data_IF_944473301285
#
_entry.id   IF_944473301285
#
_cell.length_a   1.000
_cell.length_b   1.000
_cell.length_c   1.000
_cell.angle_alpha   90.00
_cell.angle_beta   90.00
_cell.angle_gamma   90.00
#
_symmetry.space_group_name_H-M   'P 1'
#
loop_
_entity.id
_entity.type
_entity.pdbx_description
1 polymer ?
#
# COMPACT_ATOMS: atom_id res chain seq x y z
N UNK A 1 19.74 -6.95 -12.97
CA UNK A 1 18.34 -6.68 -13.07
C UNK A 1 18.74 -5.33 -12.11
N UNK A 2 17.69 -4.12 -12.68
CA UNK A 2 18.08 -2.52 -12.05
C UNK A 2 16.93 -2.96 -10.85
N UNK A 3 17.55 -2.14 -9.82
CA UNK A 3 16.56 -2.11 -8.82
C UNK A 3 15.10 -0.82 -9.14
N UNK A 4 14.50 -1.26 -8.00
CA UNK A 4 13.06 -0.33 -8.35
C UNK A 4 13.76 0.87 -8.07
N UNK A 5 13.21 1.92 -8.76
CA UNK A 5 13.52 3.38 -8.35
C UNK A 5 12.78 3.81 -6.70
N UNK A 6 11.97 3.14 -6.27
CA UNK A 6 11.76 3.46 -4.98
C UNK A 6 13.05 2.90 -3.69
N UNK A 7 13.58 2.34 -4.02
CA UNK A 7 14.57 1.23 -2.80
C UNK A 7 15.42 2.69 -2.82
N UNK A 8 15.90 3.59 -3.94
CA UNK A 8 16.65 4.74 -3.71
C UNK A 8 15.67 5.86 -2.86
N UNK A 9 15.16 6.19 -3.22
CA UNK A 9 14.03 7.13 -2.55
C UNK A 9 13.90 6.42 -0.66
N UNK A 10 13.69 5.03 -0.27
CA UNK A 10 13.76 4.37 0.65
C UNK A 10 14.55 4.52 1.86
N UNK A 11 15.66 4.15 1.08
CA UNK A 11 17.02 4.17 1.27
C UNK A 11 17.40 5.54 1.99
N UNK A 12 17.39 6.53 1.06
CA UNK A 12 17.62 8.23 1.63
C UNK A 12 16.67 8.31 2.69
N UNK A 13 15.39 8.33 2.79
CA UNK A 13 14.44 8.75 3.77
C UNK A 13 14.80 7.82 4.81
N UNK A 14 14.98 6.67 5.24
CA UNK A 14 15.26 6.03 5.99
C UNK A 14 13.74 6.12 6.90
N UNK A 15 14.29 6.25 8.17
CA UNK A 15 13.45 6.86 9.77
C UNK A 15 12.71 7.89 9.56
N UNK A 16 13.25 8.65 8.75
CA UNK A 16 12.54 10.22 8.27
C UNK A 16 11.10 9.77 8.03
N UNK A 17 10.76 8.32 6.87
CA UNK A 17 9.64 8.03 6.14
C UNK A 17 8.85 8.25 7.30
N UNK A 18 8.65 7.84 8.47
CA UNK A 18 8.04 7.77 9.75
C UNK A 18 7.35 9.57 10.35
N UNK A 19 7.94 10.35 9.72
CA UNK A 19 7.70 11.78 10.21
C UNK A 19 6.99 12.51 9.31
N UNK A 20 6.13 11.85 8.28
CA UNK A 20 5.10 12.74 6.93
C UNK A 20 4.13 12.15 7.91
N UNK A 21 3.41 13.61 7.35
CA UNK A 21 1.71 13.51 7.69
C UNK A 21 1.19 12.61 7.53
N UNK A 22 1.48 11.66 5.87
CA UNK A 22 0.46 10.87 5.85
C UNK A 22 0.50 9.25 6.52
N UNK A 23 1.77 9.23 7.47
CA UNK A 23 2.35 8.07 8.67
C UNK A 23 1.17 8.30 9.85
N UNK A 24 0.86 9.70 10.32
CA UNK A 24 0.02 9.89 11.34
C UNK A 24 -1.47 9.66 11.20
N UNK A 25 -1.87 8.92 12.05
CA UNK A 25 -3.15 8.27 12.20
C UNK A 25 -3.64 6.63 12.27
N UNK A 26 -1.89 5.95 12.29
CA UNK A 26 -1.74 4.37 11.86
C UNK A 26 -3.25 3.61 13.08
N UNK A 27 -3.56 4.37 14.03
CA UNK A 27 -3.99 3.51 15.21
C UNK A 27 -6.01 3.69 14.41
N UNK A 28 -6.14 4.81 14.22
CA UNK A 28 -7.80 4.91 13.32
C UNK A 28 -7.84 4.18 12.55
N UNK A 29 -6.72 4.14 11.03
CA UNK A 29 -6.61 3.30 9.90
C UNK A 29 -6.58 1.82 10.84
N UNK A 30 -6.21 1.16 11.11
CA UNK A 30 -6.12 0.36 11.58
C UNK A 30 -7.26 -0.11 12.82
N UNK A 31 -8.14 0.93 13.11
CA UNK A 31 -8.93 0.38 14.10
C UNK A 31 -10.45 0.11 12.60
N UNK A 32 -10.28 1.29 11.59
CA UNK A 32 -11.20 0.77 10.55
C UNK A 32 -11.24 -0.15 9.86
N UNK A 33 -9.74 -0.45 9.61
CA UNK A 33 -9.36 -1.82 8.90
C UNK A 33 -9.84 -3.23 10.06
N UNK A 34 -10.00 -3.34 11.07
CA UNK A 34 -10.54 -4.13 12.21
C UNK A 34 -11.83 -4.73 11.84
N UNK A 35 -12.21 -3.52 11.94
CA UNK A 35 -13.97 -3.17 11.52
C UNK A 35 -14.70 -3.93 10.42
N UNK A 36 -13.75 -3.49 9.42
CA UNK A 36 -14.68 -3.35 7.86
C UNK A 36 -14.26 -4.88 7.64
N UNK A 37 -13.15 -5.34 7.51
CA UNK A 37 -12.36 -6.59 6.97
C UNK A 37 -12.87 -8.14 7.91
N UNK A 38 -13.88 -7.48 9.31
CA UNK A 38 -14.43 -8.71 10.01
C UNK A 38 -13.41 -9.33 10.82
N UNK A 39 -12.32 -9.13 11.05
CA UNK A 39 -10.85 -9.80 11.90
C UNK A 39 -11.28 -10.45 12.47
N UNK A 40 -11.34 -11.82 13.05
CA UNK A 40 -11.17 -12.52 14.54
C UNK A 40 -9.86 -12.48 14.94
N UNK A 41 -10.10 -12.39 16.20
CA UNK A 41 -9.29 -12.57 17.38
C UNK A 41 -7.86 -13.48 16.91
N UNK A 42 -6.34 -13.06 16.60
CA UNK A 42 -5.52 -14.04 16.20
C UNK A 42 -5.53 -14.13 14.46
N UNK A 43 -5.94 -13.77 13.82
CA UNK A 43 -6.22 -13.54 12.64
C UNK A 43 -4.85 -13.71 12.04
N UNK A 44 -4.16 -14.68 10.62
CA UNK A 44 -2.82 -13.87 10.24
C UNK A 44 -3.13 -12.74 8.71
N UNK A 45 -2.27 -12.45 8.96
CA UNK A 45 -2.81 -10.90 7.81
C UNK A 45 -1.22 -10.51 7.63
N UNK A 46 -1.63 -10.58 6.21
CA UNK A 46 0.08 -9.84 5.27
C UNK A 46 0.00 -8.57 4.90
N UNK A 47 0.67 -7.98 5.66
CA UNK A 47 0.90 -6.30 5.14
C UNK A 47 1.91 -6.42 3.90
N UNK A 48 1.47 -5.46 2.87
CA UNK A 48 1.47 -6.10 1.38
C UNK A 48 2.38 -4.36 1.10
N UNK A 49 3.73 -4.05 1.00
CA UNK A 49 4.62 -2.73 1.20
C UNK A 49 4.36 -1.80 2.48
N UNK A 50 4.53 -3.22 3.44
CA UNK A 50 4.61 -2.62 5.04
C UNK A 50 5.36 -0.85 5.25
N UNK A 51 6.85 -0.78 4.43
CA UNK A 51 7.63 0.07 4.90
C UNK A 51 8.21 -0.04 6.45
N UNK A 52 7.97 0.65 6.73
CA UNK A 52 8.79 0.70 8.69
C UNK A 52 7.87 -0.01 9.66
N UNK A 53 6.95 -0.55 9.32
CA UNK A 53 6.23 -2.04 9.42
C UNK A 53 5.25 -1.25 10.61
N UNK A 54 4.58 -0.27 10.50
CA UNK A 54 3.86 0.91 10.81
C UNK A 54 2.22 0.04 11.44
N UNK A 55 1.29 -0.37 10.50
CA UNK A 55 0.39 -1.02 10.23
C UNK A 55 0.79 -2.18 11.12
N UNK A 56 1.72 -2.83 10.23
CA UNK A 56 1.94 -4.17 11.07
C UNK A 56 2.39 -4.71 13.05
N UNK A 57 3.34 -3.17 13.25
CA UNK A 57 2.91 -3.36 14.65
C UNK A 57 1.86 -2.88 15.29
N UNK A 58 0.99 -1.96 14.69
CA UNK A 58 -0.54 -1.65 15.55
C UNK A 58 -1.31 -2.91 15.49
N UNK A 59 -1.11 -3.62 14.65
CA UNK A 59 -2.08 -4.78 14.19
C UNK A 59 -1.88 -5.94 15.03
N UNK A 60 -0.39 -6.22 15.26
CA UNK A 60 0.58 -7.49 16.12
C UNK A 60 0.04 -6.68 17.75
N UNK A 61 -0.02 -5.36 18.24
CA UNK A 61 -0.09 -5.31 19.61
C UNK A 61 -1.84 -5.83 19.94
N UNK A 62 -2.93 -5.97 18.41
CA UNK A 62 -3.59 -6.17 19.07
C UNK A 62 -4.18 -7.33 19.02
N UNK A 63 -3.24 -8.00 18.66
CA UNK A 63 -2.99 -9.89 18.97
C UNK A 63 -2.94 -10.53 17.44
N UNK A 64 -3.11 -9.81 16.59
CA UNK A 64 -2.96 -10.41 15.24
C UNK A 64 -1.59 -11.24 14.96
N UNK A 65 -1.24 -12.08 14.23
CA UNK A 65 -0.19 -12.84 13.48
C UNK A 65 0.33 -11.78 12.07
N UNK A 66 1.07 -11.57 12.12
CA UNK A 66 1.40 -10.19 10.90
C UNK A 66 2.96 -10.90 10.14
N UNK A 67 2.62 -10.54 8.73
CA UNK A 67 3.61 -10.91 7.98
C UNK A 67 3.69 -9.64 7.44
N UNK A 68 4.69 -8.72 7.33
CA UNK A 68 4.98 -7.35 6.40
C UNK A 68 5.95 -7.85 5.52
N UNK A 69 6.05 -7.67 4.29
CA UNK A 69 6.96 -7.67 3.22
C UNK A 69 6.90 -5.97 2.80
N UNK A 70 7.94 -5.43 2.40
CA UNK A 70 8.87 -4.29 1.55
C UNK A 70 9.61 -4.84 0.65
N UNK A 71 9.71 -4.10 -0.62
CA UNK A 71 11.09 -4.55 -1.44
C UNK A 71 12.52 -3.54 -0.91
N UNK A 72 12.33 -2.57 -0.12
CA UNK A 72 13.40 -1.62 0.46
C UNK A 72 13.84 -2.51 2.17
N UNK A 73 15.05 -3.39 1.41
CA UNK A 73 16.12 -3.36 2.76
C UNK A 73 15.60 -2.97 3.68
N UNK A 74 15.84 -1.10 3.77
CA UNK A 74 16.35 -0.72 4.58
C UNK A 74 15.18 0.03 5.48
N UNK A 75 13.74 -0.08 5.21
CA UNK A 75 12.47 -0.70 5.69
C UNK A 75 11.91 -1.15 6.53
N UNK A 76 12.41 -2.85 5.87
CA UNK A 76 12.49 -4.10 6.58
C UNK A 76 13.66 -4.10 7.69
N UNK A 77 14.66 -3.71 7.42
CA UNK A 77 15.71 -3.24 8.25
C UNK A 77 14.91 -2.67 9.85
N UNK A 78 14.84 -1.61 9.89
CA UNK A 78 13.73 -0.46 10.64
C UNK A 78 12.68 -1.05 11.22
N UNK A 79 11.95 -2.21 10.40
CA UNK A 79 11.01 -2.32 10.94
C UNK A 79 11.35 -3.51 12.13
N UNK A 80 11.71 -4.37 11.67
CA UNK A 80 12.71 -5.60 12.40
C UNK A 80 13.16 -5.04 13.74
N UNK A 81 14.01 -3.77 13.50
CA UNK A 81 14.55 -2.90 14.77
C UNK A 81 13.84 -2.33 15.98
N UNK A 82 12.43 -1.95 15.02
CA UNK A 82 11.62 -1.09 15.86
C UNK A 82 10.17 -2.47 16.22
N UNK A 83 10.53 -3.77 16.39
CA UNK A 83 9.28 -4.49 16.65
C UNK A 83 10.21 -5.25 17.90
N UNK A 84 8.93 -5.03 19.00
CA UNK A 84 8.53 -4.88 20.21
C UNK A 84 9.27 -6.73 20.38
N UNK A 85 10.20 -7.47 21.78
CA UNK A 85 10.10 -8.69 22.07
C UNK A 85 8.80 -9.03 21.95
N UNK A 86 8.59 -10.41 21.71
CA UNK A 86 7.26 -11.13 22.03
C UNK A 86 5.57 -10.60 21.33
N UNK A 87 6.00 -9.84 19.97
CA UNK A 87 4.95 -9.80 19.08
C UNK A 87 5.00 -10.38 18.37
N UNK A 88 3.68 -11.00 17.71
CA UNK A 88 3.86 -11.72 16.61
C UNK A 88 3.38 -11.33 15.13
N UNK A 89 4.80 -10.60 15.02
CA UNK A 89 4.82 -9.58 13.87
C UNK A 89 6.62 -10.30 13.08
N UNK A 90 6.56 -10.51 11.97
CA UNK A 90 7.46 -10.83 10.97
C UNK A 90 7.49 -9.84 10.09
N UNK A 91 9.01 -9.64 9.38
CA UNK A 91 8.75 -9.08 8.38
C UNK A 91 10.26 -9.21 7.42
N UNK A 92 9.82 -9.75 5.70
CA UNK A 92 10.66 -10.11 5.27
C UNK A 92 10.22 -8.87 3.71
N UNK A 93 12.02 -9.27 2.93
CA UNK A 93 11.99 -8.50 1.83
C UNK A 93 11.31 -8.88 0.47
N UNK A 94 10.66 -8.55 0.19
CA UNK A 94 10.01 -9.57 -1.30
C UNK A 94 9.73 -8.37 -2.36
N UNK A 95 9.36 -8.48 -3.19
CA UNK A 95 9.10 -7.65 -4.19
C UNK A 95 7.57 -8.34 -4.75
N UNK A 96 6.74 -7.30 -4.40
CA UNK A 96 5.13 -7.62 -4.65
C UNK A 96 4.53 -8.28 -5.99
N UNK A 97 5.61 -8.00 -6.86
CA UNK A 97 4.86 -8.60 -8.35
C UNK A 97 5.62 -10.01 -8.00
N UNK A 98 6.17 -10.53 -7.51
CA UNK A 98 6.45 -11.65 -7.49
C UNK A 98 6.00 -12.75 -6.02
N UNK A 99 5.22 -12.27 -5.49
CA UNK A 99 4.47 -13.08 -4.01
C UNK A 99 4.37 -14.63 -4.28
N UNK A 100 4.78 -15.40 -3.38
CA UNK A 100 4.86 -16.58 -3.38
C UNK A 100 3.69 -17.01 -2.74
N UNK A 101 3.54 -16.61 -1.74
CA UNK A 101 2.46 -16.83 -0.92
C UNK A 101 0.77 -18.03 -1.19
N UNK A 102 0.17 -18.78 -0.96
CA UNK A 102 -0.37 -19.39 -1.32
C UNK A 102 -1.48 -19.90 -0.64
N UNK A 103 -2.88 -18.90 -0.29
CA UNK A 103 -3.94 -19.45 0.89
C UNK A 103 -3.37 -19.59 2.33
N UNK A 104 -2.32 -18.46 2.67
CA UNK A 104 -2.15 -18.21 4.05
C UNK A 104 -2.75 -17.69 4.85
N UNK A 105 -3.32 -16.34 4.16
CA UNK A 105 -3.56 -15.61 5.01
C UNK A 105 -5.04 -14.99 4.94
N UNK A 106 -5.65 -15.50 6.28
CA UNK A 106 -7.25 -14.71 6.53
C UNK A 106 -7.53 -12.75 6.03
N UNK A 107 -6.10 -12.02 6.03
CA UNK A 107 -6.62 -11.18 5.64
C UNK A 107 -5.37 -10.57 5.00
N UNK A 108 -5.40 -9.48 3.57
CA UNK A 108 -4.55 -8.77 3.18
C UNK A 108 -5.01 -7.43 3.42
N UNK A 109 -3.45 -6.84 3.87
CA UNK A 109 -3.62 -5.21 3.71
C UNK A 109 -2.52 -4.50 2.62
N UNK A 110 -2.44 -3.26 1.63
CA UNK A 110 -1.96 -2.74 1.60
C UNK A 110 -2.03 -1.39 1.04
N UNK A 111 -1.52 -0.74 1.87
CA UNK A 111 -2.00 0.97 2.11
C UNK A 111 -0.84 1.47 2.13
N UNK A 112 -1.40 2.79 1.71
CA UNK A 112 -0.50 4.17 1.57
C UNK A 112 0.46 3.99 0.20
N UNK A 113 -0.34 2.95 -0.95
CA UNK A 113 0.70 3.13 -1.99
C UNK A 113 1.63 1.86 -2.03
N UNK A 114 1.82 0.87 -0.75
CA UNK A 114 2.93 0.90 -0.23
C UNK A 114 3.33 -0.72 -1.35
N UNK A 115 2.86 -0.97 -2.26
CA UNK A 115 3.53 -1.83 -3.21
C UNK A 115 2.34 -1.91 -4.51
N UNK A 116 1.21 -1.66 -4.54
CA UNK A 116 -0.21 -1.19 -5.93
C UNK A 116 0.28 -0.02 -6.17
N UNK A 117 -0.04 0.35 -6.92
CA UNK A 117 0.26 1.82 -7.91
C UNK A 117 1.79 2.06 -7.96
N UNK A 118 2.59 1.60 -7.37
CA UNK A 118 4.07 2.43 -7.59
C UNK A 118 4.90 1.58 -9.09
N UNK A 119 4.39 0.77 -9.15
CA UNK A 119 4.74 -0.14 -10.83
C UNK A 119 5.28 0.51 -11.57
N UNK A 120 5.07 2.02 -11.68
CA UNK A 120 5.09 2.72 -12.55
C UNK A 120 6.29 3.34 -13.03
N UNK A 121 7.40 3.91 -13.56
CA UNK A 121 8.29 4.09 -14.23
C UNK A 121 8.56 4.82 -15.34
N UNK A 122 9.37 5.26 -15.19
CA UNK A 122 10.37 5.93 -17.04
C UNK A 122 10.37 5.14 -17.78
N UNK A 123 9.08 5.18 -18.92
CA UNK A 123 9.26 4.06 -20.01
C UNK A 123 8.40 2.69 -19.94
N UNK A 124 7.70 2.68 -18.52
CA UNK A 124 6.38 1.59 -17.88
C UNK A 124 5.44 2.51 -19.26
N UNK A 125 4.64 1.18 -19.74
CA UNK A 125 3.69 0.96 -20.47
C UNK A 125 2.54 0.55 -20.49
N UNK A 126 2.26 -0.50 -19.47
CA UNK A 126 1.87 -1.77 -18.79
C UNK A 126 1.37 -1.60 -17.37
N UNK A 127 0.23 -1.91 -17.36
CA UNK A 127 -0.37 -2.08 -15.81
C UNK A 127 -0.39 -3.47 -15.67
N UNK A 128 0.43 -4.63 -16.20
CA UNK A 128 0.84 -5.58 -15.95
C UNK A 128 1.77 -6.03 -14.48
N UNK A 129 2.61 -4.98 -14.04
CA UNK A 129 2.78 -5.23 -12.52
C UNK A 129 1.90 -4.95 -11.19
N UNK A 130 0.84 -4.14 -11.67
CA UNK A 130 -0.05 -3.89 -10.48
C UNK A 130 -0.92 -4.73 -10.56
N UNK A 131 -1.23 -5.67 -11.65
CA UNK A 131 -2.36 -6.42 -12.05
C UNK A 131 -1.12 -7.87 -11.36
N UNK A 132 -0.10 -7.51 -11.54
CA UNK A 132 0.73 -9.05 -11.14
C UNK A 132 0.97 -8.54 -9.39
N UNK A 133 0.80 -7.91 -8.75
CA UNK A 133 0.62 -7.33 -7.33
C UNK A 133 -0.26 -7.69 -6.49
N UNK A 134 -1.50 -7.40 -7.48
CA UNK A 134 -2.93 -8.24 -7.01
C UNK A 134 -3.03 -9.28 -7.52
N UNK A 135 -2.75 -9.86 -7.85
CA UNK A 135 -2.79 -11.46 -8.49
C UNK A 135 -2.20 -12.57 -7.29
N UNK A 136 -0.95 -11.94 -6.90
CA UNK A 136 -0.03 -12.46 -5.98
C UNK A 136 -0.88 -12.12 -4.50
N UNK A 137 -1.66 -11.35 -4.65
CA UNK A 137 -2.43 -11.31 -3.26
C UNK A 137 -3.93 -11.36 -3.10
N UNK A 138 -4.36 -12.50 -4.05
CA UNK A 138 -5.35 -13.19 -4.34
C UNK A 138 -5.05 -14.20 -4.08
N UNK A 139 -3.94 -14.77 -4.59
CA UNK A 139 -3.25 -16.24 -4.24
C UNK A 139 -3.16 -16.05 -2.81
N UNK A 140 -2.82 -14.92 -2.05
CA UNK A 140 -2.15 -15.48 -0.84
C UNK A 140 -3.39 -15.34 0.44
N UNK A 141 -4.28 -14.92 -0.19
CA UNK A 141 -5.27 -15.08 1.08
C UNK A 141 -5.89 -16.46 0.98
N UNK A 142 -6.67 -17.03 2.11
CA UNK A 142 -7.21 -18.23 1.67
C UNK A 142 -8.65 -17.69 1.33
N UNK A 143 -9.06 -18.95 0.89
CA UNK A 143 -10.89 -18.97 0.21
C UNK A 143 -11.82 -17.97 1.44
N UNK A 144 -12.59 -16.91 1.35
CA UNK A 144 -12.92 -16.31 1.99
C UNK A 144 -12.68 -14.91 2.64
N UNK A 145 -11.42 -15.16 2.27
CA UNK A 145 -10.22 -14.45 2.73
C UNK A 145 -10.15 -12.87 2.66
N UNK A 146 -9.84 -11.85 3.32
CA UNK A 146 -10.59 -10.32 2.82
C UNK A 146 -9.21 -9.54 2.43
N UNK A 147 -9.27 -8.66 1.86
CA UNK A 147 -8.61 -7.85 1.09
C UNK A 147 -8.92 -6.04 1.31
N UNK A 148 -8.14 -5.19 2.07
CA UNK A 148 -8.30 -3.67 1.99
C UNK A 148 -6.83 -3.15 1.50
N UNK A 149 -7.12 -2.53 0.31
CA UNK A 149 -6.27 -2.38 -0.52
C UNK A 149 -6.51 -0.84 -1.15
N UNK A 150 -5.23 0.35 -0.17
CA UNK A 150 -5.60 1.63 -0.92
C UNK A 150 -4.88 2.26 -2.32
N UNK A 151 -5.59 3.12 -2.60
CA UNK A 151 -4.77 3.10 -4.03
C UNK A 151 -4.89 5.16 -4.49
N UNK A 152 -3.72 5.28 -4.98
CA UNK A 152 -4.30 6.72 -5.50
C UNK A 152 -5.41 6.78 -6.34
N UNK A 153 -6.49 8.41 -5.98
CA UNK A 153 -7.57 8.41 -6.77
C UNK A 153 -6.72 9.34 -8.03
N UNK A 154 -7.62 9.00 -9.45
CA UNK A 154 -7.42 9.31 -10.90
C UNK A 154 -7.81 10.70 -10.80
N UNK A 155 -9.23 10.61 -9.55
CA UNK A 155 -9.79 12.17 -10.32
C UNK A 155 -9.31 12.77 -9.46
N UNK A 156 -8.70 12.95 -7.46
CA UNK A 156 -7.81 13.84 -7.02
C UNK A 156 -6.68 13.85 -7.57
N UNK A 157 -5.94 13.25 -8.36
CA UNK A 157 -4.72 13.88 -8.78
C UNK A 157 -4.84 14.83 -9.95
N UNK A 158 -5.70 14.55 -10.73
CA UNK A 158 -6.06 15.65 -11.79
C UNK A 158 -6.20 16.66 -11.52
N UNK A 159 -7.39 17.07 -10.08
CA UNK A 159 -7.61 17.85 -9.76
C UNK A 159 -6.64 18.86 -9.18
N UNK A 160 -6.13 18.11 -8.00
CA UNK A 160 -4.97 19.09 -7.61
C UNK A 160 -3.44 18.91 -8.18
N UNK A 161 -3.76 18.24 -9.44
CA UNK A 161 -1.96 18.30 -10.19
C UNK A 161 -1.16 19.68 -10.57
N UNK A 162 0.05 19.89 -9.47
CA UNK A 162 0.86 21.08 -9.12
C UNK A 162 1.49 21.55 -10.80
N UNK A 163 1.98 22.55 -10.63
CA UNK A 163 2.65 23.27 -11.85
C UNK A 163 3.90 22.07 -11.85
N UNK A 164 4.47 21.77 -11.48
CA UNK A 164 5.86 20.79 -11.46
C UNK A 164 5.20 19.44 -11.82
N UNK A 165 4.50 19.35 -11.36
CA UNK A 165 3.89 17.40 -11.94
C UNK A 165 3.26 17.79 -12.99
N UNK A 166 2.98 16.24 -13.73
CA UNK A 166 2.60 15.74 -14.95
C UNK A 166 1.88 14.74 -14.81
N UNK A 167 0.28 14.42 -15.99
CA UNK A 167 0.09 13.90 -15.58
C UNK A 167 -0.55 13.00 -16.97
N UNK A 168 -0.22 11.74 -17.14
CA UNK A 168 -0.24 10.93 -18.07
C UNK A 168 -1.79 10.34 -18.35
N UNK A 169 -2.45 10.88 -19.27
CA UNK A 169 -3.68 10.18 -19.27
C UNK A 169 -4.01 9.21 -19.72
N UNK A 170 -3.05 8.64 -20.51
CA UNK A 170 -3.24 7.26 -21.32
C UNK A 170 -3.33 5.92 -20.12
N UNK A 171 -2.34 6.69 -19.29
CA UNK A 171 -1.56 5.05 -18.86
C UNK A 171 -2.19 5.61 -17.22
N UNK A 172 -2.57 6.79 -16.86
CA UNK A 172 -3.43 7.35 -15.29
C UNK A 172 -2.20 7.41 -14.26
N UNK A 173 -0.67 7.64 -14.90
CA UNK A 173 -0.18 7.85 -14.16
C UNK A 173 0.57 9.30 -13.59
N UNK A 174 1.11 9.64 -12.32
CA UNK A 174 0.88 10.93 -12.02
C UNK A 174 2.58 10.86 -11.82
N UNK A 175 3.50 11.86 -12.62
CA UNK A 175 4.82 11.83 -12.21
C UNK A 175 5.30 13.32 -11.29
N UNK A 176 5.72 13.11 -10.17
CA UNK A 176 6.02 14.08 -8.84
C UNK A 176 6.97 14.35 -8.95
N UNK A 177 8.13 15.71 -9.29
CA UNK A 177 9.42 15.98 -8.98
C UNK A 177 9.32 16.75 -8.11
N UNK A 178 9.76 16.22 -6.56
CA UNK A 178 9.82 16.70 -5.02
C UNK A 178 11.44 16.63 -4.53
N UNK A 179 11.11 16.75 -3.88
CA UNK A 179 12.77 17.02 -2.88
C UNK A 179 12.11 15.85 -1.19
N UNK A 180 12.74 14.60 -1.27
CA UNK A 180 12.65 13.97 -0.06
C UNK A 180 13.54 14.26 1.21
N UNK A 181 13.36 14.20 2.29
CA UNK A 181 14.29 14.28 3.03
C UNK A 181 14.72 13.20 4.40
N UNK A 182 15.68 13.13 4.45
CA UNK A 182 16.39 11.70 5.34
C UNK A 182 16.40 12.08 6.94
N UNK A 183 17.07 11.15 7.46
CA UNK A 183 16.82 11.68 9.08
C UNK A 183 18.10 12.33 9.54
N UNK A 184 19.05 13.10 8.84
CA UNK A 184 19.75 14.18 9.23
C UNK A 184 19.07 15.17 8.84
N UNK A 185 18.04 15.80 8.03
CA UNK A 185 17.55 16.70 6.94
C UNK A 185 18.08 17.02 5.62
N UNK A 186 18.81 16.31 5.55
CA UNK A 186 19.31 16.58 4.09
C UNK A 186 18.28 16.43 2.76
N UNK A 187 18.27 17.11 2.50
CA UNK A 187 17.29 16.83 1.42
C UNK A 187 17.98 16.20 0.05
N UNK A 188 17.27 15.79 -1.01
CA UNK A 188 17.78 15.21 -2.30
C UNK A 188 16.16 15.16 -3.19
N UNK A 189 16.44 15.53 -4.57
CA UNK A 189 15.60 15.44 -5.33
C UNK A 189 15.08 14.33 -5.75
N UNK A 190 13.81 13.41 -6.32
CA UNK A 190 13.08 12.44 -6.08
C UNK A 190 12.04 12.62 -7.48
N UNK A 191 12.20 11.76 -7.93
CA UNK A 191 11.04 11.79 -9.18
C UNK A 191 9.92 10.43 -8.50
N UNK A 192 8.24 10.93 -8.39
CA UNK A 192 7.50 9.90 -7.83
C UNK A 192 6.91 9.36 -8.71
N UNK A 193 6.81 8.14 -8.98
CA UNK A 193 6.22 7.67 -10.03
C UNK A 193 4.58 6.61 -9.47
N UNK A 194 3.26 7.60 -9.58
CA UNK A 194 2.19 6.64 -9.26
C UNK A 194 1.19 6.41 -9.90
N UNK A 195 0.70 5.37 -10.13
CA UNK A 195 -0.59 4.94 -11.16
C UNK A 195 -1.82 5.39 -10.41
N UNK A 196 -2.40 5.93 -10.36
CA UNK A 196 -3.71 6.29 -9.90
C UNK A 196 -4.94 5.80 -10.60
N UNK A 197 -5.51 4.95 -10.40
CA UNK A 197 -6.86 4.30 -9.89
C UNK A 197 -8.19 4.88 -10.07
N UNK A 198 -9.37 4.68 -10.74
CA UNK A 198 -10.37 4.96 -10.34
C UNK A 198 -11.54 4.05 -9.82
N UNK A 199 -12.13 4.12 -9.00
CA UNK A 199 -13.23 2.99 -8.33
C UNK A 199 -13.83 1.86 -9.43
N UNK A 200 -13.98 2.36 -10.60
CA UNK A 200 -14.67 1.00 -11.48
C UNK A 200 -13.29 0.02 -11.82
N UNK A 201 -12.43 0.68 -12.26
CA UNK A 201 -10.86 0.06 -12.52
C UNK A 201 -10.94 -0.81 -11.88
N UNK A 202 -10.30 -0.63 -9.76
CA UNK A 202 -9.87 -1.23 -9.26
C UNK A 202 -11.25 -2.29 -8.99
N UNK A 203 -12.49 -2.21 -9.31
CA UNK A 203 -13.09 -3.37 -9.02
C UNK A 203 -12.99 -4.54 -10.36
N UNK A 204 -13.20 -3.97 -11.77
CA UNK A 204 -12.52 -4.55 -12.83
C UNK A 204 -11.09 -5.39 -12.53
N UNK A 205 -10.70 -4.87 -11.80
CA UNK A 205 -8.97 -5.86 -11.84
C UNK A 205 -9.06 -6.70 -10.81
N UNK A 206 -9.92 -6.17 -9.16
CA UNK A 206 -10.12 -7.23 -8.30
C UNK A 206 -10.96 -8.56 -9.03
N UNK A 207 -12.16 -8.20 -9.66
CA UNK A 207 -12.53 -9.40 -10.79
C UNK A 207 -12.10 -10.09 -11.29
N UNK A 208 -10.87 -9.48 -12.04
CA UNK A 208 -10.25 -10.30 -12.71
C UNK A 208 -9.45 -11.09 -12.40
N UNK A 209 -8.73 -10.50 -10.86
CA UNK A 209 -8.06 -11.92 -10.23
C UNK A 209 -8.65 -12.84 -9.62
N UNK A 210 -9.87 -13.22 -9.47
CA UNK A 210 -10.60 -13.67 -8.25
C UNK A 210 -11.01 -13.01 -7.45
N UNK A 211 -10.54 -11.89 -7.12
CA UNK A 211 -11.66 -11.47 -6.10
C UNK A 211 -12.98 -10.83 -6.13
N UNK A 212 -14.12 -10.80 -5.46
CA UNK A 212 -15.18 -10.22 -5.06
C UNK A 212 -15.09 -8.66 -4.89
N UNK A 213 -15.14 -7.35 -5.30
CA UNK A 213 -15.42 -6.19 -4.71
C UNK A 213 -16.34 -6.03 -3.71
N UNK A 214 -16.17 -6.23 -2.73
CA UNK A 214 -17.55 -5.59 -1.38
C UNK A 214 -17.27 -4.33 -1.92
N UNK A 215 -16.83 -3.41 -1.48
CA UNK A 215 -16.76 -2.12 -1.33
C UNK A 215 -15.43 -1.10 -1.98
N UNK A 216 -15.82 0.20 -2.56
CA UNK A 216 -14.70 1.38 -2.75
C UNK A 216 -14.89 2.33 -1.94
N UNK A 217 -14.09 2.95 -0.99
CA UNK A 217 -14.54 3.80 -0.15
C UNK A 217 -13.54 5.03 -0.52
N UNK A 218 -13.93 5.96 -0.73
CA UNK A 218 -13.11 7.57 -0.50
C UNK A 218 -12.11 7.90 0.54
N UNK A 219 -10.98 7.71 0.99
CA UNK A 219 -10.04 7.95 2.33
C UNK A 219 -9.50 9.10 2.37
N UNK A 220 -8.84 9.33 3.41
CA UNK A 220 -7.57 10.51 3.67
C UNK A 220 -6.79 9.41 4.51
N UNK A 221 -5.13 9.30 4.16
CA UNK A 221 -4.39 9.01 5.53
C UNK A 221 -4.69 9.72 7.00
N UNK A 222 -5.19 8.61 7.97
CA UNK A 222 -5.30 9.46 9.13
C UNK A 222 -6.48 9.69 9.39
N UNK A 223 -7.35 9.07 8.66
CA UNK A 223 -9.51 9.61 8.50
C UNK A 223 -10.12 8.88 7.28
N UNK A 224 -10.22 7.58 7.95
CA UNK A 224 -10.48 6.17 7.41
C UNK A 224 -11.86 6.60 7.92
N UNK A 225 -12.62 6.07 6.27
CA UNK A 225 -14.37 6.05 6.90
C UNK A 225 -14.89 5.47 5.55
N UNK A 226 -16.03 4.63 6.03
CA UNK A 226 -16.71 4.20 4.97
C UNK A 226 -17.59 5.43 3.87
N UNK A 227 -16.62 6.16 3.12
CA UNK A 227 -17.18 7.38 2.66
C UNK A 227 -17.64 6.48 1.61
N UNK A 228 -18.95 6.93 0.26
CA UNK A 228 -18.82 6.95 -0.98
C UNK A 228 -17.98 7.58 -2.05
N UNK A 229 -16.85 6.95 -3.02
CA UNK A 229 -16.00 7.36 -4.04
C UNK A 229 -16.71 9.08 -4.21
N UNK A 230 -15.62 9.83 -4.25
CA UNK A 230 -15.84 11.11 -4.50
C UNK A 230 -14.24 11.64 -4.75
N UNK A 231 -14.20 13.09 -5.69
CA UNK A 231 -13.01 13.53 -6.36
C UNK A 231 -12.43 14.35 -5.18
N UNK A 232 -12.56 14.64 -3.95
CA UNK A 232 -11.98 15.11 -2.95
C UNK A 232 -11.10 14.46 -2.23
N UNK A 233 -10.67 13.52 -1.77
CA UNK A 233 -9.94 12.31 -1.59
C UNK A 233 -9.09 11.81 -2.59
N UNK A 234 -8.00 11.57 -1.21
CA UNK A 234 -6.64 11.82 -2.47
C UNK A 234 -6.03 10.09 -2.88
N UNK A 235 -7.26 9.05 -2.01
CA UNK A 235 -6.97 7.87 -2.05
C UNK A 235 -8.52 6.88 -2.26
N UNK A 236 -8.84 6.20 -2.83
CA UNK A 236 -9.57 4.93 -2.81
C UNK A 236 -8.88 3.64 -2.07
N UNK A 237 -10.14 3.22 -0.89
CA UNK A 237 -10.00 2.12 -0.61
C UNK A 237 -10.95 0.93 -0.97
N UNK A 238 -10.42 -0.19 -1.55
CA UNK A 238 -11.11 -1.07 -2.15
C UNK A 238 -10.99 -2.35 -0.82
N UNK A 239 -12.26 -2.70 -0.28
CA UNK A 239 -12.43 -3.93 0.25
C UNK A 239 -12.82 -4.82 -0.52
N UNK A 240 -12.19 -6.10 -0.48
CA UNK A 240 -12.74 -7.45 -1.50
C UNK A 240 -12.90 -8.66 -0.81
N UNK A 241 -13.14 -9.62 -1.23
CA UNK A 241 -13.37 -11.09 -0.60
C UNK A 241 -12.91 -11.71 -1.77
N UNK A 242 -12.05 -13.06 -1.17
CA UNK A 242 -11.63 -14.12 -2.10
C UNK A 242 -12.48 -14.93 -2.70
N UNK A 243 -13.29 -15.43 -3.87
CA UNK A 243 -14.07 -16.02 -4.03
C UNK A 243 -13.51 -17.76 -3.85
#
# INVERSE_FOLDING_TARGET
MGGHWFEDVADHLGGAYLRYSFTKGTEQEVDFLVDCLGLAPGARILDVGCGPGRHAHALGRRGFEVVGIDISERFIALAREATPAGLAVTFERVDARALSFDGEFDAVISLCQGAFGLSGGAGVTSLDPDRAVLDGIARALRPIGRLALSAFSAYFQVRFLGEADSFDAERGVNHEHTAVRNEAGVEAPADLWTTCFTPRELRLMAESVGLRPDDVWSVTPGDYAARPPDIDHPEFLLAATRR
#
